data_IF_301503323647
#
_entry.id   IF_301503323647
#
_cell.length_a   1.000
_cell.length_b   1.000
_cell.length_c   1.000
_cell.angle_alpha   90.00
_cell.angle_beta   90.00
_cell.angle_gamma   90.00
#
_symmetry.space_group_name_H-M   'P 1'
#
loop_
_entity.id
_entity.type
_entity.pdbx_description
1 polymer ?
#
# COMPACT_ATOMS: atom_id res chain seq x y z
N UNK A 1 12.83 -1.74 32.76
CA UNK A 1 13.02 -2.31 30.75
C UNK A 1 11.49 -1.98 30.45
N UNK A 2 10.81 -1.34 29.86
CA UNK A 2 9.23 -1.42 28.67
C UNK A 2 9.79 -2.70 28.17
N UNK A 3 8.99 -3.41 27.92
CA UNK A 3 9.41 -4.22 26.86
C UNK A 3 8.35 -3.41 25.57
N UNK A 4 8.95 -3.37 24.39
CA UNK A 4 8.39 -2.76 22.94
C UNK A 4 6.85 -3.87 22.87
N UNK A 5 5.80 -2.95 22.34
CA UNK A 5 4.78 -3.83 22.14
C UNK A 5 5.38 -4.46 21.10
N UNK A 6 5.35 -5.96 21.30
CA UNK A 6 5.54 -6.89 20.33
C UNK A 6 3.98 -6.34 19.30
N UNK A 7 4.07 -5.90 18.26
CA UNK A 7 3.04 -6.05 17.03
C UNK A 7 2.79 -7.46 16.85
N UNK A 8 1.55 -7.75 16.97
CA UNK A 8 1.24 -9.02 16.52
C UNK A 8 1.45 -9.28 15.07
N UNK A 9 2.31 -10.51 15.22
CA UNK A 9 2.91 -11.28 14.17
C UNK A 9 1.57 -11.39 12.83
N UNK A 10 1.90 -10.43 12.06
CA UNK A 10 1.04 -9.91 10.64
C UNK A 10 0.78 -11.40 9.52
N UNK A 11 0.28 -11.99 9.41
CA UNK A 11 -0.03 -13.27 7.97
C UNK A 11 -0.39 -12.68 6.83
N UNK A 12 0.80 -11.85 5.95
CA UNK A 12 0.65 -11.24 4.89
C UNK A 12 -0.22 -11.99 4.22
N UNK A 13 -0.10 -13.39 4.05
CA UNK A 13 -1.14 -13.91 3.07
C UNK A 13 -2.14 -14.22 3.04
N UNK A 14 -2.79 -13.79 4.52
CA UNK A 14 -4.42 -13.22 4.82
C UNK A 14 -4.67 -11.81 4.45
N UNK A 15 -3.45 -10.97 4.13
CA UNK A 15 -3.90 -9.50 4.25
C UNK A 15 -3.40 -9.16 2.83
N UNK A 16 -4.59 -8.34 2.09
CA UNK A 16 -4.37 -7.84 0.64
C UNK A 16 -4.82 -8.73 -0.29
N UNK A 17 -4.52 -7.96 -1.94
CA UNK A 17 -5.20 -9.13 -2.46
C UNK A 17 -4.03 -10.23 -3.13
N UNK A 18 -4.69 -11.38 -3.59
CA UNK A 18 -4.49 -12.64 -3.78
C UNK A 18 -3.69 -12.26 -5.38
N UNK A 19 -2.54 -13.13 -5.21
CA UNK A 19 -1.65 -12.99 -6.29
C UNK A 19 -2.25 -13.46 -7.31
N UNK A 20 -2.28 -12.81 -8.88
CA UNK A 20 -2.99 -13.30 -10.31
C UNK A 20 -4.11 -12.35 -9.68
N UNK A 21 -5.00 -11.91 -8.68
CA UNK A 21 -6.06 -10.96 -8.54
C UNK A 21 -5.93 -9.61 -8.88
N UNK A 22 -7.00 -9.11 -9.31
CA UNK A 22 -6.49 -7.29 -9.97
C UNK A 22 -6.42 -6.77 -8.65
N UNK A 23 -5.54 -5.88 -8.64
CA UNK A 23 -5.09 -5.09 -7.60
C UNK A 23 -6.23 -3.92 -7.53
N UNK A 24 -6.65 -3.64 -6.06
CA UNK A 24 -7.54 -2.38 -5.78
C UNK A 24 -7.54 -1.34 -6.62
N UNK A 25 -8.78 -0.76 -6.98
CA UNK A 25 -9.06 0.48 -7.26
C UNK A 25 -8.44 1.89 -6.37
N UNK A 26 -7.35 2.57 -6.72
CA UNK A 26 -7.07 3.37 -5.79
C UNK A 26 -6.66 4.49 -6.31
N UNK A 27 -7.32 5.52 -5.59
CA UNK A 27 -7.21 7.14 -6.21
C UNK A 27 -7.14 7.96 -5.14
N UNK A 28 -5.61 8.81 -5.01
CA UNK A 28 -5.09 8.91 -4.16
C UNK A 28 -4.34 10.64 -4.44
N UNK A 29 -4.58 11.71 -3.52
CA UNK A 29 -3.70 12.90 -4.64
C UNK A 29 -2.18 12.30 -4.00
N UNK A 30 -1.33 13.18 -5.21
CA UNK A 30 -0.07 13.14 -5.21
C UNK A 30 0.93 14.67 -4.06
N UNK A 31 1.63 14.64 -3.59
CA UNK A 31 2.63 15.82 -3.28
C UNK A 31 2.05 16.99 -3.21
N UNK A 32 1.41 17.20 -4.88
CA UNK A 32 0.69 18.30 -4.94
C UNK A 32 -0.36 18.28 -4.86
N UNK A 33 -0.96 17.32 -4.52
CA UNK A 33 -2.58 17.42 -4.23
C UNK A 33 -3.03 17.06 -5.43
N UNK A 34 -2.74 16.51 -6.41
CA UNK A 34 -3.17 16.24 -7.83
C UNK A 34 -3.67 14.87 -7.80
N UNK A 35 -4.46 14.49 -7.82
CA UNK A 35 -5.35 13.15 -8.06
C UNK A 35 -4.91 12.31 -8.98
N UNK A 36 -4.37 10.73 -8.44
CA UNK A 36 -3.66 10.19 -9.09
C UNK A 36 -4.48 8.34 -9.39
N UNK A 37 -5.44 8.06 -10.19
CA UNK A 37 -5.86 6.99 -10.65
C UNK A 37 -4.97 6.22 -10.91
N UNK A 38 -4.26 5.06 -9.95
CA UNK A 38 -3.50 3.97 -10.60
C UNK A 38 -2.93 3.27 -11.47
N UNK A 39 -4.48 2.69 -11.88
CA UNK A 39 -4.50 1.80 -13.04
C UNK A 39 -4.49 3.01 -14.05
N UNK A 40 -5.07 4.04 -14.19
CA UNK A 40 -4.86 5.18 -15.32
C UNK A 40 -3.51 5.18 -15.55
N UNK A 41 -2.48 5.72 -14.64
CA UNK A 41 -1.19 6.01 -14.77
C UNK A 41 -0.30 5.23 -14.76
N UNK A 42 -0.73 3.38 -14.81
CA UNK A 42 0.14 2.69 -14.74
C UNK A 42 -0.33 2.21 -16.11
N UNK A 43 -0.99 2.63 -16.84
CA UNK A 43 -1.59 2.13 -18.15
C UNK A 43 -0.86 0.88 -19.18
N UNK A 44 -1.47 -0.07 -18.07
CA UNK A 44 -1.00 -1.17 -18.75
C UNK A 44 0.40 -1.89 -18.30
N UNK A 45 1.30 -1.06 -17.93
CA UNK A 45 2.88 -1.39 -17.47
C UNK A 45 2.93 -2.16 -15.91
N UNK A 46 4.40 -2.41 -16.05
CA UNK A 46 4.00 -3.18 -14.54
C UNK A 46 4.25 -1.73 -13.60
N UNK A 47 3.81 -2.06 -12.31
CA UNK A 47 3.80 -1.10 -11.24
C UNK A 47 4.56 -1.76 -10.21
N UNK A 48 4.87 -1.17 -8.66
CA UNK A 48 5.43 -1.49 -7.65
C UNK A 48 4.49 -0.17 -6.72
N UNK A 49 3.58 -0.87 -5.45
CA UNK A 49 3.30 -0.30 -4.51
C UNK A 49 3.65 -0.78 -3.46
N UNK A 50 3.99 0.43 -2.73
CA UNK A 50 5.02 0.50 -1.41
C UNK A 50 3.38 1.22 -0.34
N UNK A 51 2.93 0.34 0.42
CA UNK A 51 2.18 1.18 1.23
C UNK A 51 3.42 0.87 2.83
N UNK A 52 3.66 2.29 3.17
CA UNK A 52 4.10 2.28 4.38
C UNK A 52 3.30 3.16 5.63
N UNK A 53 3.28 2.98 7.06
CA UNK A 53 2.76 3.86 8.00
C UNK A 53 4.09 4.64 8.10
N UNK A 54 3.85 6.23 8.21
CA UNK A 54 4.90 7.15 8.32
C UNK A 54 5.65 6.94 10.02
N UNK A 55 7.49 7.02 10.13
CA UNK A 55 7.03 6.82 11.79
C UNK A 55 6.75 8.70 12.05
N UNK A 56 5.93 8.98 13.05
CA UNK A 56 6.25 10.18 13.40
C UNK A 56 7.20 10.48 14.24
N UNK A 57 7.37 11.73 13.92
CA UNK A 57 8.51 12.45 15.11
C UNK A 57 8.48 12.57 16.29
#
# INVERSE_FOLDING_TARGET
MPRDPQLPVLDFSRIGPAAGSRFPDVRLPDQAGRAVDLHAERAGRRALVVVYRSAGW
#
